data_IF_660263598321
#
_entry.id   IF_660263598321
#
_cell.length_a   1.000
_cell.length_b   1.000
_cell.length_c   1.000
_cell.angle_alpha   90.00
_cell.angle_beta   90.00
_cell.angle_gamma   90.00
#
_symmetry.space_group_name_H-M   'P 1'
#
loop_
_entity.id
_entity.type
_entity.pdbx_description
1 polymer ?
#
# COMPACT_ATOMS: atom_id res chain seq x y z
N UNK A 1 -30.06 -4.00 -9.02
CA UNK A 1 -28.60 -4.36 -8.01
C UNK A 1 -27.58 -5.11 -8.52
N UNK A 2 -26.38 -5.38 -9.34
CA UNK A 2 -25.86 -5.98 -9.24
C UNK A 2 -25.12 -7.15 -8.86
N UNK A 3 -25.07 -8.54 -9.24
CA UNK A 3 -24.31 -9.57 -8.48
C UNK A 3 -22.85 -9.38 -7.96
N UNK A 4 -22.83 -9.77 -7.29
CA UNK A 4 -21.11 -9.73 -6.59
C UNK A 4 -20.20 -10.23 -7.22
N UNK A 5 -19.23 -9.77 -7.42
CA UNK A 5 -17.80 -10.73 -8.21
C UNK A 5 -17.48 -11.59 -7.00
N UNK A 6 -17.35 -11.43 -5.76
CA UNK A 6 -16.87 -12.25 -4.70
C UNK A 6 -17.77 -11.88 -3.79
N UNK A 7 -18.02 -13.22 -3.15
CA UNK A 7 -18.95 -13.61 -2.12
C UNK A 7 -18.29 -14.40 -0.79
N UNK A 8 -17.45 -13.87 0.31
CA UNK A 8 -17.20 -14.87 1.29
C UNK A 8 -18.06 -15.26 2.16
N UNK A 9 -18.17 -15.72 2.81
CA UNK A 9 -19.55 -16.00 3.90
C UNK A 9 -18.92 -17.20 5.02
N UNK A 10 -18.84 -16.49 6.20
CA UNK A 10 -18.40 -17.51 7.58
C UNK A 10 -16.89 -18.04 7.54
N UNK A 11 -16.12 -17.36 6.64
CA UNK A 11 -14.72 -18.01 6.54
C UNK A 11 -14.10 -17.78 7.94
N UNK A 12 -13.75 -18.96 8.33
CA UNK A 12 -12.81 -19.22 9.52
C UNK A 12 -11.58 -19.70 9.46
N UNK A 13 -10.28 -19.33 9.82
CA UNK A 13 -8.95 -19.17 9.61
C UNK A 13 -8.33 -19.41 10.97
N UNK A 14 -7.68 -20.94 10.93
CA UNK A 14 -7.10 -21.30 12.14
C UNK A 14 -5.70 -21.55 11.95
N UNK A 15 -4.92 -21.47 12.93
CA UNK A 15 -3.33 -21.44 12.76
C UNK A 15 -2.92 -22.59 14.00
N UNK A 16 -2.10 -24.07 13.58
CA UNK A 16 -2.32 -24.81 14.79
C UNK A 16 -1.08 -24.12 15.45
N UNK A 17 -1.09 -24.23 17.15
CA UNK A 17 -0.08 -23.87 17.82
C UNK A 17 -0.10 -25.04 18.78
N UNK A 18 1.41 -25.36 19.11
CA UNK A 18 1.71 -26.42 19.94
C UNK A 18 1.01 -26.09 21.52
N UNK A 19 0.16 -25.12 21.56
CA UNK A 19 -0.92 -25.19 23.05
C UNK A 19 -2.27 -25.32 22.75
N UNK A 20 -2.75 -24.22 21.85
CA UNK A 20 -4.04 -23.92 21.25
C UNK A 20 -4.07 -23.29 20.11
N UNK A 21 -4.94 -23.98 18.85
CA UNK A 21 -5.31 -22.97 18.23
C UNK A 21 -5.53 -21.89 17.82
N UNK A 22 -5.18 -21.01 17.19
CA UNK A 22 -5.27 -19.37 17.26
C UNK A 22 -5.68 -18.83 16.23
N UNK A 23 -6.99 -18.66 16.20
CA UNK A 23 -8.43 -18.33 15.31
C UNK A 23 -7.70 -17.16 14.89
N UNK A 24 -6.93 -16.68 13.49
CA UNK A 24 -6.61 -15.24 13.20
C UNK A 24 -7.96 -14.91 12.24
N UNK A 25 -9.07 -15.29 11.49
CA UNK A 25 -9.85 -14.68 11.11
C UNK A 25 -11.93 -15.53 11.46
N UNK A 26 -12.32 -14.66 12.10
CA UNK A 26 -13.39 -15.82 12.84
C UNK A 26 -14.41 -14.97 11.94
N UNK A 27 -15.47 -16.06 11.51
CA UNK A 27 -16.72 -15.50 11.08
C UNK A 27 -17.11 -14.59 9.80
N UNK A 28 -15.86 -14.40 9.59
CA UNK A 28 -15.85 -12.96 8.39
C UNK A 28 -16.82 -13.31 6.88
N UNK A 29 -17.65 -12.28 6.67
CA UNK A 29 -18.54 -12.49 6.04
C UNK A 29 -18.23 -10.50 5.08
N UNK A 30 -18.40 -10.44 3.74
CA UNK A 30 -18.69 -9.34 3.10
C UNK A 30 -18.47 -10.20 1.54
N UNK A 31 -18.98 -9.06 1.16
CA UNK A 31 -19.16 -9.36 -0.50
C UNK A 31 -18.75 -7.99 -1.19
N UNK A 32 -17.99 -8.23 -2.22
CA UNK A 32 -17.98 -7.56 -3.67
C UNK A 32 -18.08 -7.31 -4.78
N UNK A 33 -18.96 -5.91 -5.12
CA UNK A 33 -19.09 -6.12 -6.45
C UNK A 33 -18.26 -5.72 -7.30
N UNK A 34 -18.50 -6.03 -8.88
CA UNK A 34 -18.37 -5.48 -9.74
C UNK A 34 -17.54 -3.89 -9.88
N UNK A 35 -16.65 -3.46 -10.04
CA UNK A 35 -15.91 -1.88 -9.88
C UNK A 35 -16.14 -1.32 -8.54
N UNK A 36 -16.41 -2.22 -7.36
CA UNK A 36 -16.32 -1.51 -6.15
C UNK A 36 -15.42 -1.76 -5.49
N UNK A 37 -15.17 -0.89 -4.84
CA UNK A 37 -13.47 -0.80 -3.84
C UNK A 37 -14.04 -1.04 -2.74
N UNK A 38 -13.46 -1.91 -1.87
CA UNK A 38 -14.02 -2.28 -0.12
C UNK A 38 -12.31 -2.22 0.58
N UNK A 39 -12.30 -1.02 1.36
CA UNK A 39 -11.43 -1.29 2.12
C UNK A 39 -11.73 -1.97 3.27
N UNK A 40 -10.50 -2.87 3.84
CA UNK A 40 -10.54 -4.10 4.89
C UNK A 40 -8.90 -2.69 5.83
N UNK A 41 -9.57 -2.74 7.30
CA UNK A 41 -8.90 -1.77 7.89
C UNK A 41 -8.84 -2.52 9.67
N UNK A 42 -7.89 -1.85 9.99
CA UNK A 42 -7.29 -2.68 11.31
C UNK A 42 -5.80 -2.50 11.61
N UNK A 43 -5.98 -2.72 12.86
CA UNK A 43 -4.32 -2.83 13.68
C UNK A 43 -3.29 -4.09 13.72
N UNK A 44 -2.17 -4.17 13.28
CA UNK A 44 -1.68 -4.91 13.16
C UNK A 44 -2.25 -6.24 13.67
N UNK A 45 -1.87 -7.60 13.07
CA UNK A 45 -2.60 -9.01 13.29
C UNK A 45 -3.81 -8.73 13.88
N UNK A 46 -4.76 -7.97 12.82
CA UNK A 46 -6.16 -8.10 13.47
C UNK A 46 -6.76 -9.17 12.07
N UNK A 47 -6.08 -9.89 11.21
CA UNK A 47 -6.66 -11.04 10.01
C UNK A 47 -6.51 -10.42 8.54
N UNK A 48 -5.73 -9.18 8.59
CA UNK A 48 -6.43 -8.37 7.40
C UNK A 48 -5.64 -9.37 6.13
N UNK A 49 -4.48 -9.85 6.20
CA UNK A 49 -3.46 -10.62 5.55
C UNK A 49 -4.25 -12.16 5.01
N UNK A 50 -4.85 -12.32 6.30
CA UNK A 50 -5.00 -13.67 6.33
C UNK A 50 -6.11 -13.99 5.55
N UNK A 51 -6.87 -12.60 5.66
CA UNK A 51 -8.23 -12.90 4.64
C UNK A 51 -7.98 -13.03 3.04
N UNK A 52 -7.08 -11.86 3.05
CA UNK A 52 -6.51 -11.89 1.22
C UNK A 52 -6.20 -13.09 0.99
N UNK A 53 -4.81 -13.71 1.78
CA UNK A 53 -4.19 -14.71 1.76
C UNK A 53 -4.92 -16.08 1.82
N UNK A 54 -6.48 -16.39 2.27
CA UNK A 54 -7.34 -17.11 2.21
C UNK A 54 -8.29 -16.91 0.99
N UNK A 55 -8.63 -15.64 0.71
CA UNK A 55 -8.94 -15.78 -0.69
C UNK A 55 -8.50 -16.18 -1.65
N UNK A 56 -7.13 -16.20 -1.81
CA UNK A 56 -5.83 -16.66 -2.67
C UNK A 56 -5.25 -18.08 -2.89
N UNK A 57 -5.96 -18.42 -1.57
CA UNK A 57 -5.91 -19.89 -1.10
C UNK A 57 -4.30 -20.42 -0.89
N UNK A 58 -3.17 -19.03 -0.61
CA UNK A 58 -1.98 -19.12 -0.05
C UNK A 58 -2.01 -18.64 1.41
N UNK A 59 -3.13 -19.46 2.24
CA UNK A 59 -2.61 -19.47 3.48
C UNK A 59 -1.52 -20.30 4.06
N UNK A 60 -0.52 -20.10 4.55
CA UNK A 60 0.82 -20.62 5.03
C UNK A 60 0.55 -21.64 6.07
N UNK A 61 0.81 -23.02 5.61
CA UNK A 61 1.11 -23.88 6.83
C UNK A 61 1.85 -23.43 8.19
N UNK A 62 1.23 -23.89 9.33
CA UNK A 62 0.12 -24.33 9.50
C UNK A 62 -0.97 -24.07 9.74
N UNK A 63 -1.37 -22.97 9.21
CA UNK A 63 -2.74 -22.47 8.74
C UNK A 63 -3.83 -22.68 7.84
N UNK A 64 -4.73 -23.38 8.12
CA UNK A 64 -6.12 -23.63 7.59
C UNK A 64 -7.31 -23.03 7.49
N UNK A 65 -8.30 -22.89 6.65
CA UNK A 65 -9.42 -22.63 6.46
C UNK A 65 -10.12 -24.03 7.03
N UNK A 66 -11.13 -23.40 8.27
CA UNK A 66 -11.57 -24.50 8.94
C UNK A 66 -13.51 -24.57 8.49
N UNK A 67 -13.47 -23.18 7.54
CA UNK A 67 -15.27 -22.92 8.20
C UNK A 67 -15.30 -21.61 7.64
N UNK A 68 -16.44 -22.10 6.16
CA UNK A 68 -17.05 -21.02 5.13
C UNK A 68 -17.17 -21.14 3.40
N UNK A 69 -17.14 -20.55 2.86
CA UNK A 69 -17.17 -20.60 1.36
C UNK A 69 -16.76 -19.29 0.68
N UNK A 70 -15.94 -19.73 -0.54
CA UNK A 70 -15.89 -18.20 -0.97
C UNK A 70 -16.15 -18.36 -2.12
N UNK A 71 -17.43 -17.59 -2.82
CA UNK A 71 -18.08 -17.74 -3.74
C UNK A 71 -17.55 -16.77 -4.90
N UNK A 72 -17.04 -17.24 -6.17
CA UNK A 72 -16.42 -16.31 -7.08
C UNK A 72 -17.32 -16.25 -8.40
N UNK A 73 -17.64 -15.04 -8.84
CA UNK A 73 -18.69 -15.11 -10.08
C UNK A 73 -17.65 -14.54 -11.41
N UNK A 74 -16.90 -15.52 -12.06
CA UNK A 74 -15.64 -15.04 -13.12
C UNK A 74 -16.84 -14.67 -14.35
N UNK A 75 -16.19 -13.33 -15.10
CA UNK A 75 -16.79 -13.00 -16.44
C UNK A 75 -17.74 -13.50 -17.44
N UNK A 76 -18.58 -14.27 -17.24
CA UNK A 76 -19.46 -14.67 -18.17
C UNK A 76 -19.86 -16.24 -17.60
N UNK A 77 -19.38 -16.61 -16.80
CA UNK A 77 -19.81 -17.47 -15.73
C UNK A 77 -20.30 -17.93 -14.98
N UNK A 78 -20.48 -19.12 -14.45
CA UNK A 78 -21.14 -19.61 -12.92
C UNK A 78 -20.46 -19.36 -11.98
N UNK A 79 -21.05 -18.91 -10.81
CA UNK A 79 -20.49 -18.84 -9.59
C UNK A 79 -20.14 -20.38 -9.25
N UNK A 80 -18.64 -20.05 -8.67
CA UNK A 80 -17.80 -21.46 -8.23
C UNK A 80 -17.53 -20.95 -6.65
N UNK A 81 -17.67 -22.01 -6.02
CA UNK A 81 -16.79 -21.79 -4.31
C UNK A 81 -15.31 -22.06 -4.58
N UNK A 82 -14.48 -21.22 -4.48
CA UNK A 82 -13.22 -21.23 -4.65
C UNK A 82 -12.31 -22.34 -3.46
N UNK A 83 -12.97 -22.68 -2.84
CA UNK A 83 -12.29 -23.94 -1.57
C UNK A 83 -12.80 -25.12 -2.54
N UNK A 84 -14.11 -25.65 -3.25
CA UNK A 84 -13.70 -26.70 -3.94
C UNK A 84 -13.18 -26.81 -5.44
N UNK A 85 -12.88 -26.30 -5.86
CA UNK A 85 -12.07 -25.95 -7.01
C UNK A 85 -10.59 -27.09 -7.16
N UNK A 86 -10.57 -27.60 -8.19
CA UNK A 86 -9.41 -28.19 -8.48
C UNK A 86 -7.98 -27.25 -8.41
N UNK A 87 -6.94 -27.70 -7.88
CA UNK A 87 -6.03 -26.98 -8.19
C UNK A 87 -5.47 -26.37 -9.45
N UNK A 88 -6.06 -26.94 -10.89
CA UNK A 88 -5.67 -26.77 -11.75
C UNK A 88 -6.56 -25.27 -12.66
N UNK A 89 -7.72 -25.55 -11.84
CA UNK A 89 -9.25 -24.58 -12.40
C UNK A 89 -8.97 -23.57 -11.53
N UNK A 90 -8.22 -23.59 -9.58
CA UNK A 90 -7.31 -22.84 -8.75
C UNK A 90 -6.84 -21.77 -9.58
N UNK A 91 -5.77 -22.37 -10.66
CA UNK A 91 -4.55 -21.77 -11.03
C UNK A 91 -4.97 -21.24 -11.90
N UNK A 92 -6.49 -21.28 -12.88
CA UNK A 92 -7.11 -20.45 -13.88
C UNK A 92 -7.59 -19.43 -13.21
N UNK A 93 -7.96 -19.03 -12.20
CA UNK A 93 -8.52 -17.81 -11.69
C UNK A 93 -7.36 -17.20 -11.23
N UNK A 94 -6.60 -17.61 -10.63
CA UNK A 94 -5.36 -16.84 -9.61
C UNK A 94 -4.65 -16.16 -10.94
N UNK A 95 -3.88 -15.27 -10.90
CA UNK A 95 -2.96 -14.49 -12.20
C UNK A 95 -3.98 -13.95 -13.54
N UNK A 96 -5.26 -14.90 -13.58
CA UNK A 96 -5.41 -14.40 -14.76
C UNK A 96 -7.13 -13.53 -14.09
N UNK A 97 -8.04 -13.94 -13.20
CA UNK A 97 -9.27 -13.47 -12.92
C UNK A 97 -9.01 -12.69 -11.51
N UNK A 98 -8.36 -13.20 -10.83
CA UNK A 98 -7.71 -12.76 -9.30
C UNK A 98 -6.38 -12.44 -9.08
N UNK A 99 -6.45 -11.04 -9.37
CA UNK A 99 -4.70 -11.00 -9.06
C UNK A 99 -4.58 -10.20 -7.50
N UNK A 100 -3.31 -10.45 -7.49
CA UNK A 100 -2.56 -9.79 -5.47
C UNK A 100 -1.58 -8.91 -5.48
N UNK A 101 -1.58 -7.83 -5.41
CA UNK A 101 -0.72 -6.83 -5.12
C UNK A 101 -0.14 -7.08 -3.79
N UNK A 102 1.10 -8.26 -3.23
CA UNK A 102 1.86 -8.24 -2.06
C UNK A 102 2.09 -7.23 -1.15
N UNK A 103 2.47 -6.98 0.39
CA UNK A 103 2.83 -5.83 0.64
C UNK A 103 4.47 -5.50 0.95
N UNK A 104 5.12 -6.40 0.85
CA UNK A 104 6.57 -5.82 0.30
C UNK A 104 6.72 -6.24 -1.50
N UNK A 105 7.00 -5.41 -2.74
CA UNK A 105 7.61 -5.62 -3.91
C UNK A 105 8.54 -6.52 -3.78
N UNK A 106 9.53 -6.26 -3.12
CA UNK A 106 10.57 -7.59 -3.13
C UNK A 106 10.97 -8.86 -2.54
N UNK A 107 9.60 -9.20 -1.88
CA UNK A 107 8.91 -10.28 -1.83
C UNK A 107 8.56 -10.75 -2.96
N UNK A 108 8.00 -10.35 -4.27
CA UNK A 108 6.93 -10.75 -4.83
C UNK A 108 8.22 -10.89 -6.22
N UNK A 109 8.86 -10.11 -6.07
CA UNK A 109 10.00 -10.62 -7.26
C UNK A 109 11.36 -11.10 -7.15
N UNK A 110 11.40 -12.05 -7.81
CA UNK A 110 13.01 -12.56 -7.68
C UNK A 110 14.03 -11.65 -8.64
N UNK A 111 14.56 -11.87 -7.86
CA UNK A 111 15.88 -10.73 -8.26
C UNK A 111 17.00 -11.43 -8.66
N UNK A 112 16.98 -12.83 -9.14
CA UNK A 112 17.87 -12.72 -10.58
C UNK A 112 17.17 -12.62 -11.73
N UNK A 113 16.01 -12.71 -11.70
CA UNK A 113 15.49 -12.65 -13.57
C UNK A 113 15.42 -10.58 -13.70
N UNK A 114 15.10 -10.73 -14.82
CA UNK A 114 14.84 -9.34 -15.13
C UNK A 114 13.95 -9.03 -15.27
N UNK A 115 13.02 -7.86 -15.10
CA UNK A 115 11.67 -6.99 -15.17
C UNK A 115 10.48 -7.76 -16.18
N UNK A 116 11.54 -7.92 -17.92
CA UNK A 116 11.04 -8.41 -18.91
C UNK A 116 10.51 -9.86 -18.87
N UNK A 117 11.37 -11.27 -18.05
CA UNK A 117 10.95 -12.16 -17.29
C UNK A 117 9.59 -12.47 -17.24
N UNK A 118 9.40 -11.41 -15.90
CA UNK A 118 9.08 -11.54 -15.08
C UNK A 118 7.57 -11.00 -14.81
N UNK A 119 7.44 -9.90 -15.91
CA UNK A 119 6.39 -9.78 -16.52
C UNK A 119 5.85 -11.12 -17.24
N UNK A 120 6.51 -10.94 -18.47
CA UNK A 120 6.50 -12.28 -19.56
C UNK A 120 6.03 -13.43 -19.29
N UNK A 121 6.44 -13.77 -17.69
CA UNK A 121 5.95 -14.93 -17.90
C UNK A 121 4.48 -15.28 -16.99
N UNK A 122 3.73 -14.27 -16.12
CA UNK A 122 2.05 -14.32 -16.28
C UNK A 122 1.44 -14.39 -17.55
N UNK A 123 2.18 -13.69 -18.32
CA UNK A 123 1.23 -13.25 -19.52
C UNK A 123 1.14 -14.41 -20.41
N UNK A 124 2.51 -15.24 -20.89
CA UNK A 124 2.60 -16.37 -21.35
C UNK A 124 1.64 -17.79 -20.84
N UNK A 125 1.90 -17.76 -19.85
CA UNK A 125 1.06 -18.71 -18.51
C UNK A 125 -0.31 -18.63 -18.59
N UNK A 126 -0.73 -17.42 -18.47
CA UNK A 126 -2.31 -17.32 -18.60
C UNK A 126 -2.88 -16.80 -20.07
N UNK A 127 -2.43 -16.65 -20.91
CA UNK A 127 -2.56 -16.20 -21.97
C UNK A 127 -2.01 -16.80 -23.03
N UNK A 128 -2.96 -16.76 -24.11
CA UNK A 128 -2.41 -17.55 -25.30
C UNK A 128 -1.64 -17.27 -26.20
N UNK A 129 -0.74 -16.25 -26.35
CA UNK A 129 -0.20 -15.22 -26.62
C UNK A 129 1.37 -15.88 -27.09
N UNK A 130 2.17 -15.41 -28.37
CA UNK A 130 3.24 -15.31 -28.72
C UNK A 130 4.21 -14.57 -28.11
N UNK A 131 5.56 -15.40 -27.43
CA UNK A 131 6.51 -14.07 -26.93
C UNK A 131 6.86 -12.70 -27.16
N UNK A 132 6.53 -12.99 -28.64
CA UNK A 132 6.69 -11.28 -29.01
C UNK A 132 5.63 -10.39 -28.75
N UNK A 133 4.51 -11.35 -28.93
CA UNK A 133 3.19 -10.44 -28.46
C UNK A 133 3.04 -10.04 -26.73
N UNK A 134 3.37 -10.98 -26.02
CA UNK A 134 3.70 -11.07 -24.42
C UNK A 134 4.68 -9.81 -23.97
N UNK A 135 5.80 -9.66 -24.91
CA UNK A 135 7.05 -8.59 -24.93
C UNK A 135 6.15 -7.11 -24.87
N UNK A 136 5.51 -7.44 -26.04
CA UNK A 136 4.74 -5.51 -26.18
C UNK A 136 3.76 -5.68 -25.38
N UNK A 137 2.61 -6.68 -24.63
CA UNK A 137 2.12 -6.44 -23.88
C UNK A 137 2.52 -5.97 -22.63
N UNK A 138 3.84 -6.14 -22.86
CA UNK A 138 4.28 -6.27 -21.10
C UNK A 138 5.11 -4.69 -20.85
N UNK A 139 5.61 -3.91 -22.49
CA UNK A 139 6.11 -2.73 -22.57
C UNK A 139 4.78 -1.98 -22.21
N UNK A 140 3.65 -2.23 -22.86
CA UNK A 140 2.48 -1.11 -22.74
C UNK A 140 1.87 -1.20 -20.89
N UNK A 141 2.15 -2.72 -20.52
CA UNK A 141 1.99 -2.57 -19.18
C UNK A 141 2.90 -1.30 -18.88
N UNK A 142 4.07 -1.54 -18.70
CA UNK A 142 5.13 -0.49 -17.89
C UNK A 142 4.67 0.70 -18.58
N UNK A 143 4.21 1.29 -19.33
CA UNK A 143 3.87 2.76 -19.72
C UNK A 143 2.64 2.72 -19.07
N UNK A 144 1.70 1.76 -18.78
CA UNK A 144 0.25 2.26 -18.24
C UNK A 144 0.37 2.32 -16.73
N UNK A 145 1.63 1.47 -15.99
CA UNK A 145 1.76 2.05 -14.53
C UNK A 145 2.72 3.11 -14.72
N UNK A 146 3.07 4.05 -15.95
CA UNK A 146 3.92 4.96 -15.49
C UNK A 146 5.43 4.98 -14.85
N UNK A 147 6.18 3.27 -15.23
CA UNK A 147 7.25 3.51 -15.25
C UNK A 147 7.98 3.64 -16.31
N UNK A 148 7.33 3.10 -17.63
CA UNK A 148 8.00 3.62 -18.99
C UNK A 148 7.14 4.99 -19.81
N UNK A 149 7.77 6.02 -20.37
CA UNK A 149 7.34 7.12 -21.10
C UNK A 149 6.69 6.70 -22.42
N UNK A 150 5.21 7.22 -22.11
CA UNK A 150 4.54 6.78 -24.13
C UNK A 150 5.37 7.18 -25.04
N UNK A 151 5.46 6.54 -26.05
CA UNK A 151 6.23 6.57 -27.06
C UNK A 151 6.36 7.93 -27.89
N UNK A 152 5.12 8.99 -27.27
CA UNK A 152 5.45 10.20 -27.75
C UNK A 152 6.03 10.83 -27.13
N UNK A 153 6.16 10.51 -25.67
CA UNK A 153 6.49 11.79 -24.70
C UNK A 153 8.22 11.19 -25.44
N UNK A 154 8.88 10.09 -25.17
CA UNK A 154 10.00 9.93 -25.39
C UNK A 154 10.66 10.32 -26.84
N UNK A 155 9.67 10.00 -28.04
CA UNK A 155 9.50 11.10 -29.45
C UNK A 155 10.34 12.04 -28.99
N UNK A 156 9.14 13.14 -28.26
CA UNK A 156 9.93 14.57 -27.93
C UNK A 156 10.98 14.82 -26.91
N UNK A 157 11.17 13.76 -26.23
CA UNK A 157 12.46 13.89 -25.45
C UNK A 157 13.28 13.89 -26.48
N UNK A 158 13.77 12.94 -27.57
CA UNK A 158 14.59 12.52 -28.00
C UNK A 158 14.60 13.52 -29.28
N UNK A 159 13.69 14.32 -30.25
CA UNK A 159 13.88 14.94 -30.88
C UNK A 159 14.33 16.34 -30.09
N UNK A 160 13.88 16.61 -28.88
CA UNK A 160 14.43 18.20 -27.74
C UNK A 160 15.69 18.13 -27.87
N UNK A 161 16.19 16.60 -27.14
CA UNK A 161 17.91 16.76 -27.22
C UNK A 161 18.90 15.98 -28.45
N UNK A 162 18.20 15.52 -29.76
CA UNK A 162 18.85 15.26 -30.92
C UNK A 162 18.03 15.74 -32.12
N UNK A 163 17.81 17.36 -32.27
CA UNK A 163 16.67 17.98 -33.05
C UNK A 163 16.91 17.76 -35.02
N UNK A 164 18.05 17.01 -34.86
CA UNK A 164 18.60 16.48 -36.32
C UNK A 164 18.54 15.23 -36.45
N UNK A 165 17.99 14.44 -35.47
CA UNK A 165 17.25 13.23 -36.00
C UNK A 165 16.70 12.84 -36.66
N UNK A 166 16.64 11.61 -38.19
CA UNK A 166 15.39 11.07 -38.37
C UNK A 166 14.85 9.80 -37.67
N UNK A 167 13.77 9.79 -38.68
CA UNK A 167 12.30 9.22 -38.44
C UNK A 167 13.16 7.28 -37.46
N UNK A 168 13.74 7.08 -38.74
CA UNK A 168 14.51 5.44 -37.96
C UNK A 168 15.05 5.90 -36.86
N UNK A 169 16.08 6.86 -36.57
CA UNK A 169 17.06 7.16 -35.33
C UNK A 169 15.90 7.48 -34.13
N UNK A 170 14.75 8.38 -34.06
CA UNK A 170 14.13 8.19 -33.29
C UNK A 170 13.57 7.05 -32.84
N UNK A 171 13.01 6.00 -33.94
CA UNK A 171 12.16 4.86 -33.87
C UNK A 171 13.25 3.74 -33.32
N UNK A 172 14.49 3.82 -33.02
CA UNK A 172 15.86 2.92 -32.88
C UNK A 172 15.69 3.63 -31.23
N UNK A 173 16.20 5.45 -30.70
CA UNK A 173 15.82 5.62 -29.74
C UNK A 173 14.97 4.79 -28.28
N UNK A 174 13.49 5.21 -28.56
CA UNK A 174 12.08 4.30 -28.11
C UNK A 174 12.86 3.19 -28.33
N UNK A 175 12.99 2.25 -29.01
CA UNK A 175 12.95 0.56 -29.08
C UNK A 175 14.16 0.46 -28.18
N UNK A 176 15.38 1.39 -27.98
CA UNK A 176 16.28 0.90 -27.14
C UNK A 176 15.69 1.41 -25.76
N UNK A 177 15.19 2.33 -25.22
CA UNK A 177 14.36 3.07 -24.07
C UNK A 177 13.39 1.52 -23.60
N UNK A 178 12.87 0.77 -24.43
CA UNK A 178 11.99 -0.33 -24.08
C UNK A 178 12.77 -1.59 -24.00
N UNK A 179 13.61 -1.56 -24.22
CA UNK A 179 14.80 -2.92 -24.37
C UNK A 179 15.48 -2.76 -22.76
N UNK A 180 15.88 -1.49 -22.69
CA UNK A 180 16.60 -1.03 -21.70
C UNK A 180 15.81 -1.39 -20.47
N UNK A 181 14.37 -0.83 -19.58
CA UNK A 181 13.28 -0.89 -19.03
C UNK A 181 13.50 -2.69 -18.57
N UNK A 182 13.00 -3.28 -19.67
CA UNK A 182 13.06 -4.52 -19.46
C UNK A 182 13.96 -5.51 -18.85
N UNK A 183 15.22 -5.32 -19.34
CA UNK A 183 16.09 -5.48 -18.91
C UNK A 183 16.78 -5.73 -17.72
N UNK A 184 16.04 -4.38 -16.70
CA UNK A 184 16.87 -4.44 -15.58
C UNK A 184 16.17 -5.51 -14.56
N UNK A 185 17.29 -5.43 -13.17
CA UNK A 185 16.77 -6.29 -12.32
C UNK A 185 16.10 -5.56 -11.19
N UNK A 186 15.54 -6.04 -9.93
CA UNK A 186 14.65 -5.41 -9.22
C UNK A 186 15.83 -4.95 -8.48
N UNK A 187 17.18 -4.67 -7.91
CA UNK A 187 17.93 -3.90 -7.31
C UNK A 187 18.32 -3.04 -7.85
N UNK A 188 18.01 -2.67 -9.37
CA UNK A 188 18.44 -1.23 -10.33
C UNK A 188 17.25 -0.70 -10.03
N UNK A 189 16.04 -0.87 -9.20
CA UNK A 189 14.66 -0.03 -9.15
C UNK A 189 14.70 0.45 -8.01
N UNK A 190 14.39 1.94 -7.92
CA UNK A 190 13.41 2.34 -6.66
C UNK A 190 12.44 1.44 -6.01
N UNK A 191 12.12 1.69 -4.97
CA UNK A 191 10.75 0.96 -4.03
C UNK A 191 9.34 1.59 -4.84
N UNK A 192 9.05 2.74 -5.47
CA UNK A 192 8.42 3.20 -5.91
C UNK A 192 8.30 2.81 -7.54
N UNK A 193 9.49 2.46 -8.22
CA UNK A 193 9.87 1.50 -9.45
C UNK A 193 9.37 0.19 -9.39
N UNK A 194 9.32 -0.26 -7.99
CA UNK A 194 9.40 -1.76 -7.80
C UNK A 194 7.60 -1.92 -7.54
N UNK A 195 6.80 -1.35 -7.07
CA UNK A 195 6.27 -1.56 -6.45
C UNK A 195 5.35 -1.17 -7.84
N UNK A 196 4.94 -0.06 -9.33
CA UNK A 196 4.66 -0.35 -10.18
C UNK A 196 5.28 -1.20 -11.25
N UNK A 197 6.16 -2.27 -10.63
CA UNK A 197 6.24 -3.81 -11.68
C UNK A 197 5.28 -4.65 -11.03
N UNK A 198 5.35 -4.76 -9.71
CA UNK A 198 4.53 -5.44 -8.87
C UNK A 198 2.65 -5.28 -9.43
N UNK A 199 2.85 -3.82 -9.69
CA UNK A 199 1.02 -3.57 -10.47
C UNK A 199 1.08 -3.97 -11.34
N UNK A 200 1.95 -3.74 -12.58
CA UNK A 200 1.98 -4.13 -13.77
C UNK A 200 1.66 -5.67 -13.63
N UNK A 201 2.68 -6.46 -12.83
CA UNK A 201 2.33 -7.92 -13.13
C UNK A 201 0.94 -8.31 -12.56
N UNK A 202 0.07 -7.50 -11.48
CA UNK A 202 -0.91 -8.33 -10.88
C UNK A 202 -1.59 -7.95 -12.31
N UNK A 203 -2.12 -6.58 -13.10
CA UNK A 203 -2.75 -6.16 -13.60
C UNK A 203 -3.13 -6.74 -15.58
N UNK A 204 -1.92 -7.98 -15.59
CA UNK A 204 -1.24 -8.23 -16.32
C UNK A 204 -2.23 -9.01 -17.61
N UNK A 205 -2.91 -9.43 -16.59
CA UNK A 205 -4.34 -10.44 -17.47
C UNK A 205 -5.44 -10.08 -17.43
N UNK A 206 -5.57 -8.20 -16.99
CA UNK A 206 -6.74 -7.85 -16.79
C UNK A 206 -7.42 -8.20 -15.75
N UNK A 207 -7.67 -8.75 -14.68
CA UNK A 207 -8.33 -9.53 -13.62
C UNK A 207 -9.53 -8.76 -13.01
N UNK A 208 -10.47 -9.29 -12.83
CA UNK A 208 -11.88 -8.68 -12.34
C UNK A 208 -11.67 -8.48 -10.96
N UNK A 209 -11.04 -8.75 -10.23
CA UNK A 209 -10.87 -8.51 -8.47
C UNK A 209 -9.33 -8.50 -8.41
N UNK A 210 -8.81 -7.18 -7.75
CA UNK A 210 -7.59 -7.00 -7.66
C UNK A 210 -7.56 -6.94 -6.06
N UNK A 211 -6.71 -7.77 -5.50
CA UNK A 211 -6.16 -7.58 -3.65
C UNK A 211 -5.12 -6.62 -3.56
N UNK A 212 -5.21 -5.62 -3.21
CA UNK A 212 -4.08 -5.20 -2.47
C UNK A 212 -3.60 -5.07 -0.95
N UNK A 213 -3.10 -5.92 -0.54
CA UNK A 213 -2.33 -6.12 0.35
C UNK A 213 -1.18 -4.82 1.13
N UNK A 214 -1.72 -3.64 1.47
CA UNK A 214 -0.52 -3.36 2.16
C UNK A 214 0.27 -2.46 1.09
N UNK A 215 -0.35 -1.90 -0.40
CA UNK A 215 0.33 -1.66 -1.51
C UNK A 215 1.71 -0.49 -1.23
N UNK A 216 1.20 0.42 0.02
CA UNK A 216 2.48 1.53 -0.28
C UNK A 216 2.91 1.64 0.96
N UNK A 217 2.59 0.42 1.81
CA UNK A 217 4.06 0.14 2.81
C UNK A 217 5.27 0.09 2.68
N UNK A 218 6.19 1.12 3.13
CA UNK A 218 7.68 1.23 2.78
C UNK A 218 7.94 2.37 1.79
N UNK A 219 6.93 3.08 1.58
CA UNK A 219 7.11 4.27 0.47
C UNK A 219 6.86 5.61 0.89
N UNK A 220 7.45 6.49 0.37
CA UNK A 220 7.39 7.55 1.35
C UNK A 220 6.05 8.03 0.44
N UNK A 221 5.84 9.58 1.48
CA UNK A 221 4.41 10.12 1.22
C UNK A 221 4.00 10.54 0.17
N UNK A 222 4.59 11.16 -0.86
CA UNK A 222 4.65 11.49 -2.09
C UNK A 222 4.61 10.48 -3.25
N UNK A 223 5.30 9.29 -3.67
CA UNK A 223 5.33 8.18 -4.48
C UNK A 223 4.11 7.66 -3.52
N UNK A 224 4.01 7.33 -2.54
CA UNK A 224 1.98 6.54 -1.80
C UNK A 224 1.31 7.51 -2.61
N UNK A 225 1.04 8.70 -2.38
CA UNK A 225 0.25 9.19 -2.67
C UNK A 225 -0.28 8.92 -4.84
N UNK A 226 0.87 8.83 -5.16
CA UNK A 226 1.07 8.69 -7.00
C UNK A 226 0.73 7.16 -7.36
N UNK A 227 1.22 6.00 -6.10
CA UNK A 227 0.81 4.51 -6.49
C UNK A 227 -0.61 4.80 -6.49
N UNK A 228 -1.03 5.73 -5.20
CA UNK A 228 -3.15 5.37 -5.09
C UNK A 228 -3.82 5.83 -6.15
N UNK A 229 -3.37 6.92 -6.61
CA UNK A 229 -3.98 7.45 -7.73
C UNK A 229 -4.03 6.45 -9.33
N UNK A 230 -2.58 5.98 -9.25
CA UNK A 230 -2.71 5.20 -10.36
C UNK A 230 -3.78 3.84 -9.58
N UNK A 231 -3.33 2.99 -9.06
CA UNK A 231 -4.38 2.32 -8.41
C UNK A 231 -6.33 2.65 -8.69
N UNK A 232 -6.45 3.92 -8.28
CA UNK A 232 -8.06 4.23 -8.57
C UNK A 232 -8.00 4.62 -10.11
N UNK A 233 -7.06 4.92 -11.08
CA UNK A 233 -7.42 4.75 -12.37
C UNK A 233 -7.09 3.84 -12.96
N UNK A 234 -6.03 2.74 -12.58
CA UNK A 234 -6.54 1.36 -13.58
C UNK A 234 -7.52 0.41 -13.15
N UNK A 235 -8.38 0.78 -12.02
CA UNK A 235 -9.67 0.07 -11.17
C UNK A 235 -10.47 0.75 -12.12
N UNK A 236 -10.85 1.89 -12.61
CA UNK A 236 -11.32 2.43 -12.66
C UNK A 236 -11.91 2.20 -14.48
N UNK A 237 -10.29 2.59 -14.98
CA UNK A 237 -10.55 2.26 -16.58
C UNK A 237 -10.91 0.84 -16.94
N UNK A 238 -10.42 -0.32 -15.90
CA UNK A 238 -10.40 -1.67 -16.42
C UNK A 238 -11.92 -2.28 -16.04
N UNK A 239 -12.54 -1.37 -14.96
CA UNK A 239 -13.31 -1.67 -14.25
C UNK A 239 -13.58 -3.09 -13.05
N UNK A 240 -12.18 -3.06 -12.70
CA UNK A 240 -12.04 -4.35 -11.57
C UNK A 240 -12.62 -3.99 -10.19
N UNK A 241 -12.98 -5.10 -9.76
CA UNK A 241 -13.22 -4.60 -8.26
C UNK A 241 -11.82 -4.65 -7.47
N UNK A 242 -11.76 -3.90 -6.09
CA UNK A 242 -10.55 -3.43 -5.49
C UNK A 242 -10.91 -4.09 -4.39
N UNK A 243 -10.17 -4.70 -3.44
CA UNK A 243 -9.85 -5.16 -1.71
C UNK A 243 -8.58 -4.24 -1.85
N UNK A 244 -8.82 -3.22 -0.82
CA UNK A 244 -7.58 -2.55 -0.65
C UNK A 244 -7.22 -2.54 0.92
N UNK A 245 -6.34 -3.66 1.66
CA UNK A 245 -6.00 -3.72 2.86
C UNK A 245 -5.26 -2.81 3.48
N UNK A 246 -5.54 -1.77 4.19
CA UNK A 246 -4.27 -1.05 5.23
C UNK A 246 -4.78 -0.99 6.55
N UNK A 247 -3.65 -0.53 7.35
CA UNK A 247 -3.77 0.04 8.54
C UNK A 247 -4.18 1.66 8.54
N UNK A 248 -3.45 2.22 7.47
CA UNK A 248 -3.98 3.89 7.50
C UNK A 248 -5.42 4.12 6.97
N UNK A 249 -6.29 4.49 8.10
CA UNK A 249 -7.65 5.00 7.59
C UNK A 249 -7.55 6.44 6.77
N UNK A 250 -6.85 6.74 6.73
CA UNK A 250 -6.57 8.20 5.77
C UNK A 250 -6.87 7.89 4.50
N UNK A 251 -5.29 6.89 3.85
CA UNK A 251 -5.25 6.30 2.72
C UNK A 251 -6.86 6.05 2.34
N UNK A 252 -7.85 4.64 2.92
CA UNK A 252 -8.58 4.23 2.81
C UNK A 252 -10.23 5.56 2.20
N UNK A 253 -10.20 6.66 2.78
CA UNK A 253 -10.84 7.57 2.89
C UNK A 253 -10.85 8.37 1.41
N UNK A 254 -9.75 7.86 0.70
CA UNK A 254 -9.46 8.91 -0.95
C UNK A 254 -10.12 7.64 -1.81
N UNK A 255 -9.46 6.56 -1.27
CA UNK A 255 -10.01 5.32 -2.38
C UNK A 255 -10.83 4.18 -2.60
N UNK A 256 -11.51 4.23 -1.22
CA UNK A 256 -12.49 2.99 -1.67
C UNK A 256 -14.08 3.64 -1.09
N UNK A 257 -15.53 2.82 -1.76
CA UNK A 257 -16.19 3.22 -1.74
C UNK A 257 -17.10 2.62 -0.43
N UNK A 258 -16.54 1.65 0.01
CA UNK A 258 -16.90 1.00 1.29
C UNK A 258 -15.77 0.20 2.01
N UNK A 259 -16.10 0.28 3.44
CA UNK A 259 -14.98 -0.34 4.38
C UNK A 259 -15.58 -1.70 5.46
N UNK A 260 -14.73 -2.57 5.50
CA UNK A 260 -14.93 -3.49 6.87
C UNK A 260 -13.65 -2.92 7.75
N UNK A 261 -14.08 -3.35 9.14
CA UNK A 261 -13.11 -2.31 10.28
C UNK A 261 -13.43 -3.62 10.66
N UNK A 262 -12.12 -4.80 10.92
CA UNK A 262 -11.41 -5.52 11.83
C UNK A 262 -10.29 -5.32 13.09
N UNK A 263 -10.94 -6.57 14.06
CA UNK A 263 -10.60 -6.33 15.11
C UNK A 263 -10.25 -7.72 15.59
N UNK A 264 -9.18 -8.37 15.83
CA UNK A 264 -8.73 -9.76 16.44
C UNK A 264 -9.99 -10.90 15.56
N UNK A 265 -9.63 -10.88 13.71
CA UNK A 265 -10.17 -12.08 13.52
C UNK A 265 -11.49 -11.38 13.05
N UNK A 266 -12.34 -10.50 13.34
CA UNK A 266 -13.62 -10.10 13.02
C UNK A 266 -13.77 -9.00 13.08
N UNK A 267 -14.47 -8.82 11.76
CA UNK A 267 -15.28 -7.52 11.34
C UNK A 267 -16.33 -7.17 12.32
N UNK A 268 -15.99 -5.96 13.01
CA UNK A 268 -16.40 -5.53 14.55
C UNK A 268 -17.62 -4.14 13.50
N UNK A 269 -17.26 -3.33 12.46
CA UNK A 269 -18.03 -2.55 11.60
C UNK A 269 -17.73 -2.62 10.43
N UNK A 270 -18.96 -2.36 9.37
CA UNK A 270 -18.45 -2.18 8.10
C UNK A 270 -19.88 -1.16 7.43
N UNK A 271 -19.45 -0.87 6.28
CA UNK A 271 -20.49 -0.14 5.56
C UNK A 271 -19.84 1.19 5.07
N UNK A 272 -20.57 1.89 4.12
CA UNK A 272 -19.95 3.01 3.27
C UNK A 272 -19.22 3.92 4.31
N UNK A 273 -17.89 3.98 3.30
CA UNK A 273 -16.71 4.90 3.68
C UNK A 273 -17.44 5.96 4.45
N UNK A 274 -18.10 7.04 4.22
CA UNK A 274 -18.60 8.09 4.50
C UNK A 274 -19.51 7.87 6.07
N UNK A 275 -20.59 7.29 6.30
CA UNK A 275 -21.00 6.67 7.21
C UNK A 275 -19.49 6.08 8.41
N UNK A 276 -18.83 5.66 7.87
CA UNK A 276 -18.53 4.53 9.38
C UNK A 276 -17.69 5.72 9.65
N UNK A 277 -17.00 6.88 9.07
CA UNK A 277 -16.23 7.85 9.30
C UNK A 277 -16.83 8.93 9.73
N UNK A 278 -17.85 9.72 9.48
CA UNK A 278 -18.78 10.74 9.95
C UNK A 278 -19.58 9.75 11.47
N UNK A 279 -19.78 9.01 11.53
CA UNK A 279 -20.57 8.33 12.34
C UNK A 279 -20.20 6.80 12.80
N UNK A 280 -19.18 7.01 13.32
CA UNK A 280 -18.61 5.48 13.95
C UNK A 280 -19.40 5.18 14.98
N UNK A 281 -20.64 4.00 14.79
CA UNK A 281 -20.51 2.82 15.79
C UNK A 281 -19.91 2.17 16.95
N UNK A 282 -19.12 1.28 16.63
CA UNK A 282 -18.20 0.90 17.32
C UNK A 282 -17.01 1.22 18.21
N UNK A 283 -17.17 0.74 19.37
CA UNK A 283 -15.95 1.53 20.06
C UNK A 283 -14.31 1.65 19.59
N UNK A 284 -13.76 0.79 18.97
CA UNK A 284 -12.68 0.44 17.98
C UNK A 284 -12.70 1.21 16.99
N UNK A 285 -13.54 1.81 16.27
CA UNK A 285 -13.59 2.25 15.11
C UNK A 285 -13.44 3.83 15.63
N UNK A 286 -14.66 4.29 16.33
CA UNK A 286 -14.66 5.52 17.12
C UNK A 286 -12.67 5.98 17.89
N UNK A 287 -12.10 4.90 18.51
CA UNK A 287 -11.00 4.99 18.86
C UNK A 287 -9.68 5.06 17.32
N UNK A 288 -9.53 4.05 16.49
CA UNK A 288 -8.94 4.39 15.55
C UNK A 288 -9.24 5.64 14.74
N UNK A 289 -10.19 6.47 14.54
CA UNK A 289 -10.53 7.53 14.23
C UNK A 289 -10.07 9.07 14.85
N UNK A 290 -10.20 8.68 16.00
CA UNK A 290 -9.71 9.91 16.89
C UNK A 290 -7.88 9.61 17.00
N UNK A 291 -7.59 8.47 17.38
CA UNK A 291 -5.56 8.10 17.37
C UNK A 291 -5.50 9.13 16.16
N UNK A 292 -5.73 9.75 15.29
CA UNK A 292 -5.32 10.08 13.68
C UNK A 292 -5.05 11.49 14.35
N UNK A 293 -3.83 12.12 13.88
CA UNK A 293 -3.44 13.44 13.91
C UNK A 293 -4.10 14.32 13.16
N UNK A 294 -4.73 15.10 14.05
CA UNK A 294 -5.60 16.32 13.32
C UNK A 294 -4.40 17.97 12.81
N UNK A 295 -4.57 18.28 11.60
CA UNK A 295 -3.57 19.31 11.23
C UNK A 295 -4.11 20.58 11.90
N UNK A 296 -5.60 20.69 12.50
CA UNK A 296 -6.27 21.56 13.07
C UNK A 296 -6.09 22.20 14.36
N UNK A 297 -5.87 21.14 15.59
CA UNK A 297 -5.66 20.80 16.59
C UNK A 297 -4.38 20.18 17.27
N UNK A 298 -3.25 20.44 18.03
CA UNK A 298 -2.15 19.81 18.56
C UNK A 298 -2.85 19.75 20.08
N UNK A 299 -2.67 18.30 20.41
CA UNK A 299 -3.27 17.49 21.89
C UNK A 299 -1.89 17.81 22.23
N UNK A 300 -1.97 17.75 23.55
CA UNK A 300 -0.76 17.30 24.87
C UNK A 300 -0.36 15.70 24.85
N UNK A 301 -1.48 15.18 24.65
CA UNK A 301 -1.44 13.92 24.24
C UNK A 301 -2.12 13.28 23.34
N UNK A 302 -1.89 12.07 22.51
CA UNK A 302 -2.41 11.91 21.83
C UNK A 302 -3.65 10.40 22.66
N UNK A 303 -4.46 10.48 21.92
CA UNK A 303 -5.31 9.51 22.40
C UNK A 303 -4.81 8.10 21.52
N UNK A 304 -4.89 6.89 22.39
CA UNK A 304 -4.71 5.70 21.69
C UNK A 304 -5.90 4.80 21.89
N UNK A 305 -6.05 3.65 21.46
CA UNK A 305 -7.39 3.27 20.48
C UNK A 305 -7.80 2.28 22.17
N UNK A 306 -7.18 2.23 23.24
CA UNK A 306 -7.08 1.50 24.72
C UNK A 306 -8.10 2.64 25.00
N UNK A 307 -7.84 3.65 25.17
CA UNK A 307 -8.49 4.95 26.04
C UNK A 307 -9.98 4.76 25.46
N UNK A 308 -10.73 4.39 24.27
CA UNK A 308 -11.93 4.34 24.00
C UNK A 308 -12.81 3.28 24.18
N UNK A 309 -12.38 2.15 24.47
CA UNK A 309 -12.61 0.51 24.78
C UNK A 309 -12.15 -0.27 26.09
N UNK A 310 -13.03 -0.86 26.21
CA UNK A 310 -12.94 -1.92 27.36
C UNK A 310 -12.65 -3.47 26.32
N UNK A 311 -12.12 -4.25 26.90
CA UNK A 311 -12.13 -6.27 26.38
C UNK A 311 -12.29 -6.63 27.59
N UNK A 312 -13.70 -7.44 27.42
CA UNK A 312 -13.84 -8.26 28.72
C UNK A 312 -14.03 -9.81 27.38
N UNK A 313 -13.48 -10.81 28.61
CA UNK A 313 -13.91 -11.84 27.92
C UNK A 313 -15.07 -12.31 29.29
N UNK A 314 -16.21 -12.64 28.46
CA UNK A 314 -17.05 -13.42 28.73
C UNK A 314 -17.32 -14.51 29.04
N UNK A 315 -17.96 -15.05 30.40
CA UNK A 315 -17.89 -16.37 30.73
C UNK A 315 -18.40 -18.00 29.45
N UNK A 316 -18.71 -17.41 28.77
CA UNK A 316 -18.77 -18.02 27.37
C UNK A 316 -17.35 -18.30 26.79
N UNK A 317 -16.78 -17.54 26.85
CA UNK A 317 -14.86 -17.15 26.44
C UNK A 317 -15.31 -16.59 24.86
N UNK A 318 -16.01 -15.71 24.70
CA UNK A 318 -16.61 -15.17 24.04
C UNK A 318 -16.03 -13.57 23.90
N UNK A 319 -15.74 -12.72 23.23
CA UNK A 319 -14.66 -11.09 23.38
C UNK A 319 -16.41 -10.19 23.42
N UNK A 320 -16.38 -9.31 24.77
CA UNK A 320 -17.02 -8.34 24.34
C UNK A 320 -16.42 -6.92 24.63
N UNK A 321 -16.80 -6.18 23.95
CA UNK A 321 -16.00 -4.78 23.52
C UNK A 321 -17.11 -3.63 24.14
N UNK A 322 -16.79 -3.08 25.04
CA UNK A 322 -17.66 -1.99 25.56
C UNK A 322 -16.90 -0.54 25.23
N UNK A 323 -17.56 0.38 25.33
CA UNK A 323 -17.10 1.70 25.40
C UNK A 323 -16.72 2.25 26.47
N UNK A 324 -15.79 3.06 26.73
CA UNK A 324 -15.01 4.04 27.66
C UNK A 324 -16.12 5.03 27.70
N UNK A 325 -16.55 5.61 29.47
CA UNK A 325 -17.34 6.85 29.80
C UNK A 325 -16.80 8.16 28.91
N UNK A 326 -17.34 8.97 28.27
CA UNK A 326 -17.00 9.96 27.51
C UNK A 326 -15.95 11.05 28.44
N UNK A 327 -16.74 11.10 29.72
CA UNK A 327 -16.01 12.07 30.75
C UNK A 327 -14.37 12.03 31.10
N UNK A 328 -13.79 10.85 30.94
CA UNK A 328 -12.60 10.32 31.33
C UNK A 328 -11.38 11.32 29.88
N UNK A 329 -12.41 11.47 28.80
CA UNK A 329 -11.79 11.81 27.80
C UNK A 329 -11.36 13.26 27.55
N UNK A 330 -12.27 13.81 27.68
CA UNK A 330 -12.32 15.20 27.70
C UNK A 330 -11.21 15.93 28.60
N UNK A 331 -10.63 15.80 29.82
CA UNK A 331 -10.11 15.83 30.42
C UNK A 331 -8.54 15.36 30.21
N UNK A 332 -8.32 14.60 29.87
CA UNK A 332 -6.98 13.56 29.59
C UNK A 332 -6.72 14.72 27.76
N UNK A 333 -7.14 14.80 26.91
CA UNK A 333 -6.90 15.46 25.89
C UNK A 333 -6.80 17.26 25.70
N UNK A 334 -5.97 17.95 26.40
CA UNK A 334 -6.12 19.01 26.06
C UNK A 334 -5.35 19.54 25.21
N UNK A 335 -6.13 20.54 24.40
CA UNK A 335 -5.48 21.11 22.99
C UNK A 335 -4.42 22.19 23.62
N UNK A 336 -3.04 22.51 23.21
CA UNK A 336 -1.95 23.14 23.10
C UNK A 336 -2.56 24.33 22.35
N UNK A 337 -3.27 25.37 23.20
CA UNK A 337 -2.99 26.84 22.85
C UNK A 337 -1.62 27.53 22.04
N UNK A 338 -2.16 28.40 21.08
CA UNK A 338 -0.69 28.94 20.57
C UNK A 338 -0.06 30.01 21.76
N UNK A 339 -0.13 30.41 22.53
CA UNK A 339 -0.10 30.94 23.61
C UNK A 339 0.93 29.99 24.50
N UNK A 340 0.43 29.25 25.32
CA UNK A 340 0.94 28.10 25.72
C UNK A 340 2.56 27.45 24.93
N UNK A 341 2.35 26.93 23.29
CA UNK A 341 3.67 27.00 22.33
C UNK A 341 4.09 28.29 22.01
N UNK A 342 3.94 29.56 22.23
CA UNK A 342 5.00 30.64 22.52
C UNK A 342 5.63 30.31 24.12
N UNK A 343 4.97 30.46 24.90
CA UNK A 343 5.59 30.78 26.04
C UNK A 343 6.62 29.40 26.10
N UNK A 344 6.50 28.07 25.64
CA UNK A 344 7.17 26.90 26.04
C UNK A 344 8.38 27.50 24.85
N UNK A 345 8.30 27.87 23.45
CA UNK A 345 9.06 27.87 22.94
C UNK A 345 10.03 29.10 23.38
N UNK A 346 9.66 30.03 24.09
CA UNK A 346 10.54 31.42 24.82
C UNK A 346 10.99 30.95 26.06
N UNK A 347 10.72 29.94 26.81
CA UNK A 347 11.56 29.48 27.75
C UNK A 347 12.77 28.17 26.95
N UNK A 348 12.17 27.64 26.29
CA UNK A 348 13.27 26.84 25.69
C UNK A 348 14.49 28.07 24.74
N UNK A 349 13.87 28.87 23.87
CA UNK A 349 15.31 29.74 23.80
C UNK A 349 16.27 30.82 24.99
N UNK A 350 15.94 30.73 25.92
CA UNK A 350 16.38 31.37 27.70
C UNK A 350 17.34 30.49 27.66
N UNK A 351 17.61 29.51 27.16
CA UNK A 351 18.49 28.32 27.68
C UNK A 351 20.23 27.79 26.77
N UNK A 352 20.93 27.66 26.71
CA UNK A 352 21.89 27.55 25.61
C UNK A 352 21.48 26.27 24.78
N UNK A 353 21.94 26.63 23.58
CA UNK A 353 22.05 24.94 22.60
C UNK A 353 22.33 24.38 23.22
N UNK A 354 21.89 22.86 23.29
CA UNK A 354 22.73 21.71 23.22
C UNK A 354 23.65 21.13 21.96
N UNK A 355 22.94 21.82 20.54
CA UNK A 355 24.07 21.80 19.57
C UNK A 355 23.46 22.74 19.11
N UNK A 356 24.26 23.23 17.74
CA UNK A 356 24.11 24.26 16.90
C UNK A 356 24.95 23.59 15.64
N UNK A 357 24.18 23.40 14.76
CA UNK A 357 24.63 23.39 13.26
C UNK A 357 24.72 24.02 12.29
N UNK A 358 25.63 24.67 11.64
CA UNK A 358 26.04 25.69 10.73
C UNK A 358 26.77 25.76 9.78
N UNK A 359 25.51 25.98 8.86
CA UNK A 359 26.11 25.88 7.22
C UNK A 359 26.44 24.53 6.33
N UNK A 360 25.78 23.72 7.03
CA UNK A 360 26.05 22.08 6.81
C UNK A 360 25.98 22.05 5.23
N UNK A 361 27.09 21.20 4.93
CA UNK A 361 27.26 21.27 3.49
C UNK A 361 27.86 19.33 3.65
N UNK A 362 26.76 18.75 2.62
CA UNK A 362 27.26 17.31 2.72
C UNK A 362 26.94 17.34 1.37
N UNK A 363 27.85 16.30 0.60
CA UNK A 363 28.26 16.22 -1.02
C UNK A 363 29.00 14.69 -0.97
N UNK A 364 28.00 13.91 -2.33
CA UNK A 364 28.63 12.91 -2.43
C UNK A 364 29.55 13.39 -4.15
N UNK A 365 30.68 12.40 -4.02
CA UNK A 365 31.70 12.65 -5.31
C UNK A 365 30.74 11.89 -6.35
N UNK A 366 30.62 12.69 -7.60
CA UNK A 366 30.20 11.64 -8.47
C UNK A 366 30.93 11.19 -9.41
N UNK A 367 31.54 9.50 -9.77
CA UNK A 367 32.90 9.11 -10.68
C UNK A 367 32.12 9.41 -12.39
N UNK A 368 33.17 10.02 -13.03
CA UNK A 368 33.64 10.06 -14.27
C UNK A 368 33.46 8.91 -15.30
N UNK A 369 33.27 8.62 -16.17
CA UNK A 369 33.29 7.20 -17.21
C UNK A 369 35.14 7.11 -17.20
N UNK A 370 35.90 7.55 -16.41
CA UNK A 370 37.38 7.57 -16.75
C UNK A 370 37.70 7.96 -15.40
N UNK A 371 37.17 7.47 -14.14
CA UNK A 371 37.80 7.19 -12.77
C UNK A 371 38.42 8.58 -11.61
N UNK A 372 38.00 9.75 -12.77
CA UNK A 372 38.49 11.45 -12.15
C UNK A 372 37.60 11.61 -11.74
N UNK A 373 36.91 12.01 -10.18
CA UNK A 373 35.33 13.02 -9.87
C UNK A 373 35.76 14.35 -10.25
N UNK A 374 34.54 14.34 -11.64
CA UNK A 374 34.33 15.52 -11.97
C UNK A 374 33.22 16.83 -11.35
N UNK A 375 32.28 15.83 -10.14
CA UNK A 375 31.24 16.21 -9.58
C UNK A 375 31.09 15.97 -8.40
N UNK A 376 30.34 17.33 -7.48
CA UNK A 376 29.89 16.62 -5.94
C UNK A 376 28.26 16.90 -6.86
N UNK A 377 27.52 15.77 -6.28
CA UNK A 377 26.07 15.97 -5.96
C UNK A 377 25.77 16.30 -4.07
N UNK A 378 25.27 17.55 -4.61
CA UNK A 378 25.29 18.20 -2.82
C UNK A 378 23.88 17.31 -2.02
N UNK A 379 23.95 16.55 -1.32
CA UNK A 379 22.51 16.21 -0.64
C UNK A 379 22.28 16.94 0.40
N UNK A 380 23.16 17.99 1.15
CA UNK A 380 22.64 18.80 1.97
C UNK A 380 23.41 20.23 1.69
N UNK A 381 22.96 21.19 1.78
CA UNK A 381 23.66 22.31 1.28
C UNK A 381 23.20 23.80 1.99
N UNK A 382 24.18 23.83 2.98
CA UNK A 382 23.79 25.21 4.05
C UNK A 382 22.69 25.47 4.72
N UNK A 383 22.39 24.01 5.44
CA UNK A 383 21.53 23.78 6.77
C UNK A 383 22.01 24.32 7.96
N UNK A 384 21.04 25.39 8.72
CA UNK A 384 21.38 25.40 10.06
C UNK A 384 20.77 25.50 10.98
N UNK A 385 20.61 25.08 11.98
CA UNK A 385 19.79 24.74 13.04
C UNK A 385 20.48 24.62 14.99
N UNK A 386 19.49 25.07 15.49
CA UNK A 386 19.77 24.67 17.13
C UNK A 386 19.00 24.03 17.45
N UNK A 387 19.41 22.89 18.41
CA UNK A 387 18.57 22.41 19.25
C UNK A 387 18.77 22.75 21.03
N UNK A 388 17.86 23.10 21.66
CA UNK A 388 17.80 23.72 23.07
C UNK A 388 17.32 22.40 23.80
N UNK A 389 17.54 22.48 25.35
CA UNK A 389 17.36 21.18 25.87
C UNK A 389 15.84 21.04 26.35
N UNK A 390 15.46 20.03 25.75
CA UNK A 390 13.80 19.78 26.16
C UNK A 390 13.24 19.72 24.95
N UNK A 391 13.73 20.13 23.79
CA UNK A 391 13.31 20.61 22.34
C UNK A 391 13.16 19.30 21.59
N UNK A 392 11.64 19.31 20.59
CA UNK A 392 11.87 18.39 19.95
C UNK A 392 11.68 19.33 18.63
N UNK A 393 12.73 19.22 17.48
CA UNK A 393 13.00 19.43 16.48
C UNK A 393 12.99 18.34 15.42
N UNK A 394 11.75 18.48 14.46
CA UNK A 394 11.35 17.58 13.19
C UNK A 394 12.24 18.15 12.30
N UNK A 395 12.46 17.28 11.55
CA UNK A 395 13.33 17.40 9.77
C UNK A 395 12.84 16.89 9.04
N UNK A 396 11.85 17.75 8.30
CA UNK A 396 11.52 17.22 6.97
C UNK A 396 11.63 17.34 5.73
N UNK A 397 11.66 16.59 4.82
CA UNK A 397 11.78 17.25 3.49
C UNK A 397 11.90 15.72 2.63
N UNK A 398 11.68 15.79 0.99
CA UNK A 398 11.63 15.10 0.33
C UNK A 398 12.54 13.60 0.53
N UNK A 399 12.20 12.57 -0.08
CA UNK A 399 13.22 11.42 -0.33
C UNK A 399 14.10 11.26 -1.07
N UNK A 400 15.42 11.56 -0.20
CA UNK A 400 16.91 11.79 -0.95
C UNK A 400 17.07 13.49 -0.79
N UNK A 401 16.61 14.21 -0.27
CA UNK A 401 16.68 15.92 0.38
C UNK A 401 17.87 15.62 1.42
N UNK A 402 18.61 14.24 1.98
CA UNK A 402 19.78 14.26 3.07
C UNK A 402 19.50 14.09 4.30
N UNK A 403 17.92 14.21 4.68
CA UNK A 403 17.49 14.56 5.97
C UNK A 403 18.18 13.26 6.55
N UNK A 404 18.60 11.89 6.44
CA UNK A 404 19.12 10.96 7.05
C UNK A 404 20.48 10.81 7.48
N UNK A 405 21.12 12.16 6.64
CA UNK A 405 22.47 12.47 6.50
C UNK A 405 22.59 13.68 7.15
N UNK A 406 21.73 14.34 8.08
CA UNK A 406 21.70 14.80 9.49
C UNK A 406 22.13 14.01 10.59
N UNK A 407 23.07 14.97 11.60
CA UNK A 407 23.55 13.94 12.75
C UNK A 407 22.33 14.06 13.98
#
# INVERSE_FOLDING_TARGET
MSEPVLDVRHLQVQFATETKPVVAVEDLTFQLRKGEKLGIVGESGSGKSVTSLAIMGLVPSPGRITQGEILFTPEGKSTVDLLQVNEAERRSYRGGEIAMIFQEPMSALNPVYDIGFQLTEGILLHQKVSSSEARRKAIALLQEVQLLLSDEVLQRQCLQAHPHYQEQEVSSYINQQKQSILKRYPHELSGGQLQRVTIAMAISCNPSVLIADEPTTALDVTVQATILDLLRHLCEARGMALIFITHDLGVIAELVDSVAVMYRGKVVEAGEIKTVFQTPQHPYTKGLLACRPRLDCRLQTLPTVVDFMEVATTTTGEMSITEKPTDDHHQRYQIVTEDQQQARLNQLLEQAPLMSVQQLRVGFPQQGMFGKTKKYLMAVNNVSFEVYPGETLGLVGESGCGNQLLP
#
